data_IF_690496424852
#
_entry.id   IF_690496424852
#
_cell.length_a   1.000
_cell.length_b   1.000
_cell.length_c   1.000
_cell.angle_alpha   90.00
_cell.angle_beta   90.00
_cell.angle_gamma   90.00
#
_symmetry.space_group_name_H-M   'P 1'
#
loop_
_entity.id
_entity.type
_entity.pdbx_description
1 polymer ?
#
# COMPACT_ATOMS: atom_id res chain seq x y z
N UNK A 1 0.60 33.33 -3.96
CA UNK A 1 0.01 31.86 -3.39
C UNK A 1 0.51 30.73 -3.89
N UNK A 2 1.54 30.16 -2.92
CA UNK A 2 1.73 28.78 -3.79
C UNK A 2 0.53 27.88 -3.73
N UNK A 3 0.24 26.44 -4.53
CA UNK A 3 -1.10 26.11 -5.10
C UNK A 3 -1.05 24.71 -3.90
N UNK A 4 -2.58 24.40 -3.75
CA UNK A 4 -2.90 23.22 -3.25
C UNK A 4 -2.52 22.36 -2.84
N UNK A 5 -1.86 21.80 -3.79
CA UNK A 5 -0.76 20.87 -3.54
C UNK A 5 0.90 20.90 -3.81
N UNK A 6 1.13 22.41 -3.67
CA UNK A 6 2.47 22.61 -3.50
C UNK A 6 3.17 22.35 -2.22
N UNK A 7 4.25 21.98 -2.27
CA UNK A 7 4.99 20.90 -0.98
C UNK A 7 4.85 22.04 0.33
N UNK A 8 5.06 23.21 0.27
CA UNK A 8 5.05 24.28 1.42
C UNK A 8 3.51 23.95 2.14
N UNK A 9 2.42 23.92 1.27
CA UNK A 9 1.25 24.11 1.39
C UNK A 9 0.73 22.97 2.47
N UNK A 10 1.13 21.48 1.62
CA UNK A 10 0.92 20.11 2.17
C UNK A 10 1.90 20.08 3.60
N UNK A 11 3.27 20.63 3.90
CA UNK A 11 3.45 20.44 4.87
C UNK A 11 2.97 21.67 6.44
N UNK A 12 2.43 22.67 5.49
CA UNK A 12 1.40 23.66 6.39
C UNK A 12 0.24 22.72 7.13
N UNK A 13 0.11 22.53 6.26
CA UNK A 13 -1.42 21.61 6.69
C UNK A 13 -1.30 20.45 7.60
N UNK A 14 0.19 19.60 6.96
CA UNK A 14 0.50 18.63 8.28
C UNK A 14 1.11 18.77 9.57
N UNK A 15 1.60 19.95 9.37
CA UNK A 15 2.09 21.16 11.00
C UNK A 15 0.60 21.49 11.83
N UNK A 16 -0.61 21.80 10.84
CA UNK A 16 -1.51 22.26 11.51
C UNK A 16 -2.17 20.99 12.19
N UNK A 17 -2.08 19.52 11.10
CA UNK A 17 -2.92 18.37 12.43
C UNK A 17 -1.91 18.17 13.02
N UNK A 18 -0.83 17.95 12.95
CA UNK A 18 0.12 18.05 14.24
C UNK A 18 -0.06 18.75 15.69
N UNK A 19 -0.47 20.20 15.17
CA UNK A 19 -0.66 20.79 16.67
C UNK A 19 -2.39 20.60 16.73
N UNK A 20 -3.31 20.37 16.01
CA UNK A 20 -4.34 20.00 16.74
C UNK A 20 -4.07 18.75 17.17
N UNK A 21 -3.27 17.28 17.15
CA UNK A 21 -3.12 16.41 17.89
C UNK A 21 -2.35 17.01 19.32
N UNK A 22 -1.62 17.45 19.47
CA UNK A 22 -1.15 17.88 20.67
C UNK A 22 -2.13 18.75 20.77
N UNK A 23 -2.61 19.50 20.91
CA UNK A 23 -3.81 20.19 21.39
C UNK A 23 -4.84 19.27 22.00
N UNK A 24 -5.29 17.92 21.90
CA UNK A 24 -6.06 17.48 22.00
C UNK A 24 -7.37 17.35 21.10
N UNK A 25 -7.12 17.71 20.11
CA UNK A 25 -8.57 18.09 19.24
C UNK A 25 -8.38 17.31 18.06
N UNK A 26 -8.38 16.04 18.31
CA UNK A 26 -8.43 14.52 17.38
C UNK A 26 -9.52 15.29 16.34
N UNK A 27 -11.05 15.66 16.40
CA UNK A 27 -11.42 15.88 15.10
C UNK A 27 -11.16 16.60 14.53
N UNK A 28 -11.08 17.69 14.90
CA UNK A 28 -9.90 18.83 13.67
C UNK A 28 -8.58 17.97 13.19
N UNK A 29 -7.85 17.41 13.64
CA UNK A 29 -6.92 16.70 13.02
C UNK A 29 -7.15 15.38 12.20
N UNK A 30 -7.98 14.47 12.44
CA UNK A 30 -8.93 13.81 11.42
C UNK A 30 -9.16 14.45 9.99
N UNK A 31 -9.96 15.33 10.45
CA UNK A 31 -10.61 16.38 9.19
C UNK A 31 -9.40 17.11 8.07
N UNK A 32 -8.22 17.41 9.15
CA UNK A 32 -7.27 18.28 8.04
C UNK A 32 -6.27 16.89 7.43
N UNK A 33 -5.72 15.97 8.07
CA UNK A 33 -5.68 14.61 7.32
C UNK A 33 -6.57 13.86 6.80
N UNK A 34 -7.63 14.02 6.65
CA UNK A 34 -8.89 13.41 5.14
C UNK A 34 -8.76 14.43 4.09
N UNK A 35 -8.89 15.57 4.18
CA UNK A 35 -8.25 16.69 3.41
C UNK A 35 -7.28 16.59 2.50
N UNK A 36 -6.00 16.09 3.21
CA UNK A 36 -4.53 16.35 2.59
C UNK A 36 -4.12 14.97 1.63
N UNK A 37 -4.94 13.87 2.35
CA UNK A 37 -4.97 12.62 1.44
C UNK A 37 -5.07 12.87 -0.01
N UNK A 38 -5.86 12.96 -0.64
CA UNK A 38 -5.99 13.72 -1.88
C UNK A 38 -5.54 14.43 -2.39
N UNK A 39 -4.82 15.50 -1.83
CA UNK A 39 -4.12 16.21 -2.46
C UNK A 39 -2.80 15.59 -2.47
N UNK A 40 -2.11 14.72 -1.58
CA UNK A 40 -1.03 14.29 -1.48
C UNK A 40 -1.06 13.47 -2.35
N UNK A 41 -1.82 12.39 -2.63
CA UNK A 41 -1.86 11.60 -4.13
C UNK A 41 -1.25 12.36 -5.27
N UNK A 42 -2.06 13.45 -5.32
CA UNK A 42 -1.88 14.48 -7.11
C UNK A 42 -0.41 14.80 -7.06
N UNK A 43 0.24 15.10 -5.50
CA UNK A 43 1.53 15.63 -5.21
C UNK A 43 2.82 14.71 -5.60
N UNK A 44 2.26 13.50 -4.68
CA UNK A 44 3.22 11.98 -5.26
C UNK A 44 3.22 11.36 -6.64
N UNK A 45 1.84 11.55 -7.00
CA UNK A 45 1.43 10.60 -8.59
C UNK A 45 2.57 11.92 -9.61
N UNK A 46 2.61 12.83 -9.18
CA UNK A 46 3.36 14.18 -10.11
C UNK A 46 4.61 13.90 -9.69
N UNK A 47 5.40 13.53 -8.53
CA UNK A 47 6.79 13.07 -8.07
C UNK A 47 7.18 11.86 -8.50
N UNK A 48 6.44 10.52 -8.78
CA UNK A 48 6.57 9.63 -9.01
C UNK A 48 7.01 9.55 -11.05
N UNK A 49 5.53 10.25 -11.44
CA UNK A 49 5.47 10.24 -12.56
C UNK A 49 7.28 11.32 -13.30
N UNK A 50 7.26 11.65 -12.56
CA UNK A 50 8.77 12.81 -12.76
C UNK A 50 10.35 12.33 -11.85
N UNK A 51 10.04 10.82 -12.05
CA UNK A 51 11.25 10.18 -11.42
C UNK A 51 12.05 9.55 -12.57
N UNK A 52 13.34 9.46 -12.75
CA UNK A 52 13.57 8.84 -14.03
C UNK A 52 14.52 7.33 -13.12
N UNK A 53 14.62 6.90 -12.21
CA UNK A 53 14.34 5.47 -11.89
C UNK A 53 13.81 4.28 -10.65
N UNK A 54 13.89 3.67 -11.08
CA UNK A 54 13.05 3.00 -10.11
C UNK A 54 13.79 2.72 -8.51
N UNK A 55 15.31 2.88 -8.86
CA UNK A 55 15.94 2.93 -7.38
C UNK A 55 15.72 4.52 -6.33
N UNK A 56 16.10 5.19 -7.44
CA UNK A 56 15.15 6.40 -6.63
C UNK A 56 14.15 6.65 -6.72
N UNK A 57 12.90 6.35 -7.05
CA UNK A 57 11.54 6.24 -6.43
C UNK A 57 11.17 5.31 -5.73
N UNK A 58 12.24 4.23 -5.71
CA UNK A 58 11.59 3.46 -4.43
C UNK A 58 12.54 3.75 -3.34
N UNK A 59 13.59 4.72 -3.45
CA UNK A 59 14.28 5.69 -2.27
C UNK A 59 13.74 7.07 -1.89
N UNK A 60 12.90 7.62 -2.55
CA UNK A 60 11.83 8.54 -2.10
C UNK A 60 10.71 8.03 -1.80
N UNK A 61 9.79 6.80 -2.02
CA UNK A 61 8.82 5.72 -1.15
C UNK A 61 9.34 5.64 0.49
N UNK A 62 10.80 5.42 0.03
CA UNK A 62 11.33 4.97 1.81
C UNK A 62 12.05 6.29 2.20
N UNK A 63 12.17 7.51 1.83
CA UNK A 63 13.00 8.47 2.38
C UNK A 63 11.53 9.41 3.40
N UNK A 64 11.98 10.44 4.25
CA UNK A 64 10.83 11.10 5.00
C UNK A 64 10.47 12.18 4.41
N UNK A 65 10.17 12.26 2.86
CA UNK A 65 9.34 13.10 2.10
C UNK A 65 8.42 13.20 2.24
N UNK A 66 7.77 14.46 1.98
CA UNK A 66 6.26 15.21 2.80
C UNK A 66 5.08 14.21 2.41
N UNK A 67 5.26 13.40 1.38
CA UNK A 67 4.13 12.52 1.34
C UNK A 67 4.25 11.09 2.20
N UNK A 68 5.06 10.73 2.58
CA UNK A 68 5.60 9.44 3.62
C UNK A 68 4.72 9.73 5.09
N UNK A 69 5.35 11.22 5.62
CA UNK A 69 4.99 11.38 6.94
C UNK A 69 3.57 11.67 7.28
N UNK A 70 2.91 12.15 6.62
CA UNK A 70 1.05 12.25 6.63
C UNK A 70 0.51 10.88 6.60
N UNK A 71 1.19 10.09 5.77
CA UNK A 71 0.46 8.48 5.94
C UNK A 71 0.95 7.89 7.28
N UNK A 72 2.47 7.90 7.73
CA UNK A 72 2.61 7.53 8.72
C UNK A 72 1.95 8.14 9.89
N UNK A 73 1.44 9.42 10.17
CA UNK A 73 1.17 10.26 11.00
C UNK A 73 -0.60 9.52 11.33
N UNK A 74 -1.12 9.29 10.36
CA UNK A 74 -2.91 8.72 10.83
C UNK A 74 -2.73 7.53 10.96
N UNK A 75 -1.33 6.33 10.59
CA UNK A 75 -1.63 5.26 11.47
C UNK A 75 -1.18 5.17 12.48
N UNK A 76 -0.13 6.57 13.35
CA UNK A 76 0.21 6.54 14.42
C UNK A 76 -0.79 7.13 15.49
N UNK A 77 -1.47 7.69 14.67
CA UNK A 77 -2.51 8.70 15.41
C UNK A 77 -3.59 7.12 15.84
N UNK A 78 -4.22 6.67 14.67
CA UNK A 78 -5.04 5.46 14.99
C UNK A 78 -4.42 4.75 15.63
N UNK A 79 -3.16 4.05 15.97
CA UNK A 79 -2.34 3.47 17.29
C UNK A 79 -2.46 3.87 18.74
N UNK A 80 -2.65 5.74 18.63
CA UNK A 80 -2.34 5.99 19.85
C UNK A 80 -3.31 5.50 20.95
N UNK A 81 -2.62 5.26 22.03
CA UNK A 81 -3.49 5.18 23.12
C UNK A 81 -4.17 6.72 24.00
N UNK A 82 -3.64 7.62 23.87
CA UNK A 82 -4.11 8.93 24.08
C UNK A 82 -5.41 9.29 22.93
N UNK A 83 -5.78 8.62 21.85
CA UNK A 83 -7.04 9.44 21.33
C UNK A 83 -8.28 8.66 22.09
N UNK A 84 -9.27 9.52 22.07
CA UNK A 84 -10.68 8.92 22.81
C UNK A 84 -11.13 7.70 21.57
N UNK A 85 -12.27 7.16 22.77
CA UNK A 85 -12.76 5.97 21.81
C UNK A 85 -13.38 6.31 20.59
N UNK A 86 -14.21 7.52 21.25
CA UNK A 86 -14.93 7.99 20.40
C UNK A 86 -14.51 8.92 18.93
N UNK A 87 -13.35 8.68 19.04
CA UNK A 87 -12.74 9.41 17.99
C UNK A 87 -11.71 8.07 17.19
N UNK A 88 -11.47 7.07 17.95
CA UNK A 88 -10.41 5.52 17.49
C UNK A 88 -11.19 5.15 16.43
N UNK A 89 -12.70 4.64 15.76
CA UNK A 89 -12.92 4.13 15.19
C UNK A 89 -12.95 5.03 13.66
N UNK A 90 -13.11 5.92 13.77
CA UNK A 90 -12.85 7.25 12.62
C UNK A 90 -11.17 7.25 12.36
N UNK A 91 -10.53 7.36 13.12
CA UNK A 91 -8.90 7.02 12.69
C UNK A 91 -8.39 5.91 12.49
N UNK A 92 -9.17 4.94 12.67
CA UNK A 92 -8.75 3.37 11.97
C UNK A 92 -9.25 3.52 10.77
N UNK A 93 -10.27 3.71 10.53
CA UNK A 93 -10.87 3.68 9.45
C UNK A 93 -10.38 4.67 8.13
N UNK A 94 -10.30 6.12 8.60
CA UNK A 94 -9.15 6.84 7.97
C UNK A 94 -7.93 6.47 7.58
N UNK A 95 -7.46 5.52 8.82
CA UNK A 95 -5.94 4.48 8.40
C UNK A 95 -5.98 3.87 6.78
N UNK A 96 -7.30 2.66 7.37
CA UNK A 96 -7.31 1.61 6.25
C UNK A 96 -7.58 2.59 5.51
N UNK A 97 -8.06 3.72 4.81
CA UNK A 97 -8.71 4.30 3.73
C UNK A 97 -6.98 4.34 3.41
N UNK A 98 -6.55 5.59 4.10
CA UNK A 98 -5.01 5.96 3.37
C UNK A 98 -3.98 4.34 3.22
N UNK A 99 -3.91 3.36 3.40
CA UNK A 99 -3.61 2.07 4.14
C UNK A 99 -3.40 1.61 1.95
N UNK A 100 -4.84 1.44 2.07
CA UNK A 100 -5.36 0.40 1.10
C UNK A 100 -4.70 1.74 -0.33
N UNK A 101 -5.22 2.70 -0.30
CA UNK A 101 -4.83 3.66 -1.26
C UNK A 101 -3.14 4.03 -2.02
N UNK A 102 -2.70 4.02 -0.50
CA UNK A 102 -1.01 4.50 -0.81
C UNK A 102 -0.43 2.52 -1.04
N UNK A 103 -1.04 1.74 -0.62
CA UNK A 103 -0.27 0.13 -0.68
C UNK A 103 0.35 -0.04 -2.09
N UNK A 104 1.37 -0.26 -2.49
CA UNK A 104 2.10 -0.11 -3.98
C UNK A 104 1.65 0.44 -4.71
N UNK A 105 1.26 1.69 -4.39
CA UNK A 105 1.00 2.88 -5.71
C UNK A 105 2.34 3.50 -6.30
N UNK A 106 3.31 2.81 -6.01
CA UNK A 106 4.54 3.38 -6.40
C UNK A 106 4.73 2.24 -7.73
N UNK A 107 4.98 3.17 -8.80
CA UNK A 107 5.20 2.21 -10.05
C UNK A 107 3.97 1.22 -10.43
N UNK A 108 2.98 1.10 -9.72
CA UNK A 108 1.56 0.37 -10.51
C UNK A 108 1.51 1.22 -11.57
N UNK A 109 1.12 2.40 -11.87
CA UNK A 109 0.26 2.90 -12.98
C UNK A 109 1.92 2.73 -13.98
N UNK A 110 3.01 2.84 -14.01
CA UNK A 110 4.01 2.89 -14.89
C UNK A 110 4.13 1.37 -15.36
N UNK A 111 3.46 0.39 -14.79
CA UNK A 111 3.68 -0.92 -15.65
C UNK A 111 2.14 -0.95 -15.80
N UNK A 112 1.46 -0.23 -15.39
CA UNK A 112 -0.16 -0.77 -16.42
C UNK A 112 0.55 0.24 -17.45
N UNK A 113 1.10 0.77 -17.87
CA UNK A 113 0.96 2.16 -19.00
C UNK A 113 1.74 0.95 -20.01
N UNK A 114 2.95 0.41 -19.34
CA UNK A 114 3.91 -0.56 -19.88
C UNK A 114 3.35 -1.98 -20.70
N UNK A 115 2.36 -2.39 -19.48
CA UNK A 115 1.57 -3.03 -19.76
C UNK A 115 0.49 -2.98 -21.26
N UNK A 116 -0.09 -2.04 -21.19
CA UNK A 116 -1.03 -1.78 -22.56
C UNK A 116 -0.26 -1.74 -23.28
N UNK A 117 0.87 -1.27 -23.52
CA UNK A 117 1.70 -0.24 -24.30
C UNK A 117 2.48 -1.71 -25.39
N UNK A 118 2.68 -2.70 -24.32
CA UNK A 118 3.08 -3.98 -24.65
C UNK A 118 2.15 -5.02 -25.59
N UNK A 119 0.90 -5.06 -25.09
CA UNK A 119 0.05 -6.21 -24.96
C UNK A 119 -1.80 -5.83 -25.29
N UNK A 120 -1.90 -4.87 -25.23
CA UNK A 120 -3.42 -4.28 -25.70
C UNK A 120 -3.64 -4.67 -27.26
N UNK A 121 -4.60 -5.42 -27.17
CA UNK A 121 -5.08 -5.42 -28.60
C UNK A 121 -5.42 -4.50 -29.80
N UNK A 122 -6.06 -3.03 -28.97
CA UNK A 122 -6.40 -2.42 -29.58
C UNK A 122 -5.05 -1.71 -29.74
N UNK A 123 -4.50 -0.58 -31.34
CA UNK A 123 -3.73 -0.15 -31.33
C UNK A 123 -3.71 1.36 -30.99
N UNK A 124 -4.92 1.47 -30.90
CA UNK A 124 -4.58 3.46 -30.41
C UNK A 124 -4.44 3.35 -28.47
N UNK A 125 -5.06 2.35 -27.59
CA UNK A 125 -4.51 2.09 -26.64
C UNK A 125 -3.30 2.31 -26.87
N UNK A 126 -2.55 1.26 -27.52
CA UNK A 126 -1.04 0.88 -27.45
C UNK A 126 -0.45 2.13 -27.80
N UNK A 127 -0.85 2.41 -28.64
CA UNK A 127 0.20 3.81 -29.33
C UNK A 127 0.10 5.55 -28.45
N UNK A 128 -1.14 5.32 -27.47
CA UNK A 128 -1.60 6.26 -26.84
C UNK A 128 -0.89 5.99 -25.29
N UNK A 129 -0.54 4.58 -24.73
CA UNK A 129 -0.02 4.65 -24.06
C UNK A 129 1.55 4.73 -23.72
N UNK A 130 2.41 4.18 -24.84
CA UNK A 130 3.70 4.26 -25.81
C UNK A 130 4.16 6.08 -25.58
N UNK A 131 3.30 6.86 -26.46
CA UNK A 131 3.19 8.35 -25.97
C UNK A 131 2.71 8.86 -24.40
N UNK A 132 2.11 8.03 -23.45
CA UNK A 132 2.30 8.84 -22.18
C UNK A 132 3.40 8.09 -21.68
N UNK A 133 3.99 7.11 -21.87
CA UNK A 133 5.16 6.49 -21.40
C UNK A 133 6.63 7.98 -21.32
N UNK A 134 6.57 8.06 -22.76
CA UNK A 134 7.46 9.00 -23.34
C UNK A 134 7.09 10.48 -23.19
N UNK A 135 6.21 10.68 -22.99
CA UNK A 135 5.40 12.36 -22.63
C UNK A 135 5.77 12.07 -20.79
N UNK A 136 5.48 11.56 -20.12
CA UNK A 136 6.12 11.54 -18.83
C UNK A 136 7.89 11.22 -18.29
N UNK A 137 8.60 10.65 -19.45
CA UNK A 137 10.00 10.51 -19.29
C UNK A 137 9.90 12.35 -19.48
N UNK A 138 10.35 12.27 -20.10
CA UNK A 138 10.18 13.97 -20.68
C UNK A 138 9.90 15.58 -19.77
N UNK A 139 8.35 14.98 -19.18
CA UNK A 139 8.55 15.89 -18.10
C UNK A 139 9.20 15.36 -16.99
N UNK A 140 8.93 14.17 -17.23
CA UNK A 140 10.37 14.04 -15.49
C UNK A 140 11.72 14.72 -15.81
N UNK A 141 12.35 14.51 -16.99
CA UNK A 141 13.34 15.17 -17.45
C UNK A 141 13.73 16.65 -16.98
N UNK A 142 12.16 16.98 -17.41
CA UNK A 142 11.98 18.79 -17.42
C UNK A 142 12.02 19.30 -16.07
N UNK A 143 11.21 18.49 -15.01
CA UNK A 143 11.25 18.72 -12.94
C UNK A 143 12.80 18.45 -12.34
N UNK A 144 13.34 17.90 -13.48
CA UNK A 144 14.38 17.43 -12.48
C UNK A 144 15.89 18.31 -13.21
N UNK A 145 15.72 19.31 -13.82
CA UNK A 145 16.77 20.16 -14.11
C UNK A 145 17.12 20.72 -13.00
N UNK A 146 18.45 21.49 -12.88
CA UNK A 146 18.98 22.38 -12.21
C UNK A 146 17.91 23.68 -12.02
N UNK A 147 17.39 23.88 -13.09
CA UNK A 147 17.06 25.21 -12.97
C UNK A 147 15.51 24.76 -14.43
N UNK A 148 14.23 24.27 -13.58
CA UNK A 148 13.28 23.54 -14.72
C UNK A 148 12.39 24.72 -15.35
N UNK A 149 12.59 25.14 -16.33
CA UNK A 149 11.75 25.72 -17.09
C UNK A 149 9.83 26.18 -16.60
N UNK A 150 9.39 27.28 -16.20
CA UNK A 150 7.97 26.59 -15.57
C UNK A 150 7.03 26.57 -16.51
N UNK A 151 7.32 27.13 -17.74
CA UNK A 151 6.50 27.07 -18.93
C UNK A 151 6.24 26.02 -19.56
N UNK A 152 7.29 25.23 -19.62
CA UNK A 152 7.74 24.08 -20.46
C UNK A 152 7.36 23.01 -19.82
N UNK A 153 7.42 22.80 -17.95
CA UNK A 153 6.87 22.03 -17.16
C UNK A 153 5.88 22.15 -17.07
N UNK A 154 4.84 23.10 -16.94
CA UNK A 154 3.32 23.33 -17.34
C UNK A 154 2.26 22.53 -18.63
N UNK A 155 3.42 22.90 -19.40
CA UNK A 155 3.06 22.64 -21.37
C UNK A 155 2.88 20.67 -21.48
N UNK A 156 4.22 20.74 -20.40
CA UNK A 156 4.16 19.16 -21.03
C UNK A 156 3.19 17.59 -19.80
N UNK A 157 3.09 18.68 -18.34
CA UNK A 157 2.34 18.39 -17.42
C UNK A 157 0.92 18.02 -18.08
N UNK A 158 0.30 19.40 -18.96
CA UNK A 158 -0.88 19.08 -19.52
C UNK A 158 -1.40 18.50 -20.10
N UNK A 159 -0.32 18.17 -21.26
CA UNK A 159 -0.25 17.37 -22.24
C UNK A 159 -0.68 15.88 -21.70
N UNK A 160 0.04 15.30 -21.22
CA UNK A 160 0.20 13.96 -19.80
C UNK A 160 -1.26 14.17 -19.07
N UNK A 161 -1.90 15.06 -19.00
CA UNK A 161 -2.91 15.03 -18.18
C UNK A 161 -4.00 14.37 -19.37
N UNK A 162 -3.71 15.31 -20.61
CA UNK A 162 -4.78 14.88 -20.92
C UNK A 162 -4.71 13.74 -21.89
N UNK A 163 -3.46 13.14 -22.31
CA UNK A 163 -2.99 11.56 -22.54
C UNK A 163 -3.73 10.91 -21.27
N UNK A 164 -3.87 11.39 -20.30
CA UNK A 164 -4.40 10.58 -19.11
C UNK A 164 -5.97 9.88 -19.21
N UNK A 165 -6.82 11.25 -19.57
CA UNK A 165 -7.94 11.27 -19.36
C UNK A 165 -8.53 10.70 -20.49
N UNK A 166 -7.39 10.76 -22.29
CA UNK A 166 -8.00 9.67 -23.39
C UNK A 166 -7.43 8.65 -22.93
N UNK A 167 -6.78 8.10 -22.07
CA UNK A 167 -6.53 6.67 -21.91
C UNK A 167 -7.30 5.99 -21.16
N UNK A 168 -7.96 6.94 -20.02
CA UNK A 168 -8.94 6.36 -19.43
C UNK A 168 -10.55 5.95 -19.85
N UNK A 169 -10.28 6.80 -21.23
CA UNK A 169 -11.57 6.98 -21.48
C UNK A 169 -11.72 5.85 -22.46
N UNK A 170 -10.94 5.20 -23.12
CA UNK A 170 -10.57 4.23 -24.27
C UNK A 170 -10.00 2.23 -23.23
N UNK A 171 -9.17 2.74 -21.98
CA UNK A 171 -8.82 1.50 -21.44
C UNK A 171 -9.79 1.15 -19.97
N UNK A 172 -10.60 0.32 -20.34
CA UNK A 172 -10.96 -0.23 -18.86
C UNK A 172 -10.26 -0.35 -17.90
N UNK A 173 -9.02 -0.94 -17.57
CA UNK A 173 -7.86 -1.68 -17.01
C UNK A 173 -7.74 0.10 -16.14
N UNK A 174 -7.01 1.09 -17.04
CA UNK A 174 -6.69 2.01 -16.75
C UNK A 174 -7.65 3.04 -16.29
N UNK A 175 -8.79 3.30 -16.23
CA UNK A 175 -9.91 3.89 -15.69
C UNK A 175 -10.01 2.73 -14.03
N UNK A 176 -10.12 1.66 -14.38
CA UNK A 176 -10.21 0.93 -12.90
C UNK A 176 -8.85 1.19 -11.93
N UNK A 177 -7.72 1.09 -12.32
CA UNK A 177 -6.97 1.65 -11.91
C UNK A 177 -7.37 3.28 -11.43
N UNK A 178 -7.34 4.57 -12.13
CA UNK A 178 -7.40 5.68 -11.58
C UNK A 178 -8.98 6.20 -10.41
N UNK A 179 -9.73 4.92 -10.58
CA UNK A 179 -10.94 4.75 -9.93
C UNK A 179 -10.28 4.41 -8.62
N UNK A 180 -9.77 3.47 -8.28
CA UNK A 180 -8.54 2.71 -7.15
C UNK A 180 -7.84 3.84 -6.26
N UNK A 181 -7.86 5.16 -6.78
CA UNK A 181 -7.40 6.56 -6.38
C UNK A 181 -8.37 6.38 -4.68
N UNK A 182 -9.48 6.61 -5.08
CA UNK A 182 -10.40 7.04 -4.17
C UNK A 182 -11.21 5.67 -3.22
N UNK A 183 -10.16 4.62 -3.73
CA UNK A 183 -10.72 3.25 -2.72
C UNK A 183 -10.86 3.65 -1.43
N UNK A 184 -11.89 3.00 -0.65
CA UNK A 184 -12.56 2.97 0.79
C UNK A 184 -12.49 1.90 1.20
N UNK A 185 -12.30 1.66 2.55
CA UNK A 185 -12.53 0.03 3.12
C UNK A 185 -13.72 -0.42 2.89
N UNK A 186 -14.82 0.58 2.81
CA UNK A 186 -16.06 -0.03 2.37
C UNK A 186 -16.35 -1.00 1.26
N UNK A 187 -15.34 -0.35 -0.08
CA UNK A 187 -15.53 -1.01 -1.28
C UNK A 187 -14.87 -2.06 -1.33
N UNK A 188 -14.09 -2.52 -0.12
CA UNK A 188 -12.74 -3.75 0.22
C UNK A 188 -13.93 -4.72 0.81
N UNK A 189 -14.57 -4.14 1.89
CA UNK A 189 -14.97 -4.57 2.80
C UNK A 189 -17.08 -5.62 1.70
N UNK A 190 -17.01 -4.61 0.93
CA UNK A 190 -18.53 -5.16 0.01
C UNK A 190 -18.15 -6.15 -0.98
N UNK A 191 -17.15 -5.95 -1.46
CA UNK A 191 -15.92 -7.15 -2.47
C UNK A 191 -15.58 -8.21 -1.78
N UNK A 192 -15.63 -8.69 -0.73
CA UNK A 192 -15.37 -9.74 0.11
C UNK A 192 -16.21 -10.85 0.11
N UNK A 193 -16.28 -12.17 0.02
CA UNK A 193 -16.95 -13.37 0.53
C UNK A 193 -17.15 -12.96 1.62
N UNK A 194 -18.82 -14.02 1.99
CA UNK A 194 -18.91 -13.81 3.56
C UNK A 194 -18.30 -14.70 4.48
N UNK A 195 -17.59 -14.68 5.72
CA UNK A 195 -16.75 -15.51 6.27
C UNK A 195 -15.45 -15.43 6.30
N UNK A 196 -15.10 -14.29 5.06
CA UNK A 196 -13.41 -13.96 4.42
C UNK A 196 -13.40 -12.45 5.80
N UNK A 197 -12.26 -12.13 5.11
CA UNK A 197 -11.10 -11.18 5.72
C UNK A 197 -10.09 -10.89 5.01
N UNK A 198 -9.83 -9.49 4.54
CA UNK A 198 -8.34 -8.55 4.13
C UNK A 198 -7.34 -8.49 5.16
N UNK A 199 -6.26 -9.48 5.18
CA UNK A 199 -5.25 -8.75 6.05
C UNK A 199 -4.39 -8.25 5.36
N UNK A 200 -4.41 -6.99 5.41
CA UNK A 200 -2.96 -5.95 4.76
C UNK A 200 -1.84 -6.01 5.68
N UNK A 201 -0.82 -5.97 5.49
CA UNK A 201 0.47 -5.83 5.96
C UNK A 201 1.63 -5.09 5.77
N UNK A 202 2.24 -4.07 6.04
CA UNK A 202 2.83 -3.08 5.85
C UNK A 202 3.66 -2.36 6.89
N UNK A 203 5.16 -2.42 6.50
CA UNK A 203 6.07 -1.89 7.16
C UNK A 203 5.89 -0.10 6.88
N UNK A 204 5.74 0.48 8.40
CA UNK A 204 6.10 1.86 7.98
C UNK A 204 6.45 2.61 9.28
N UNK A 205 6.99 4.06 9.52
CA UNK A 205 8.00 4.64 10.45
C UNK A 205 6.64 5.32 11.25
N UNK A 206 6.52 5.27 12.34
CA UNK A 206 5.22 6.01 13.31
C UNK A 206 5.96 7.09 13.46
N UNK A 207 5.00 8.18 13.40
CA UNK A 207 5.57 9.23 13.92
C UNK A 207 5.50 9.74 15.29
N UNK A 208 6.70 10.58 16.39
CA UNK A 208 5.93 11.28 17.37
C UNK A 208 5.56 12.30 17.08
N UNK A 209 4.64 13.00 17.74
CA UNK A 209 3.45 13.97 17.36
C UNK A 209 3.98 15.05 18.29
N UNK A 210 5.09 14.90 19.72
CA UNK A 210 5.25 15.84 20.08
C UNK A 210 6.88 16.28 19.46
N UNK A 211 7.52 15.35 18.86
CA UNK A 211 9.05 15.93 18.15
C UNK A 211 8.80 15.59 16.64
N UNK A 212 7.94 15.30 16.27
CA UNK A 212 7.93 15.86 14.59
C UNK A 212 8.80 14.28 14.07
N UNK A 213 9.81 13.56 14.97
CA UNK A 213 10.60 12.93 13.99
C UNK A 213 9.91 11.57 14.02
N UNK A 214 9.96 10.94 13.07
CA UNK A 214 9.57 9.45 12.95
C UNK A 214 10.65 8.16 13.83
N UNK A 215 9.91 7.34 14.28
CA UNK A 215 10.26 6.22 15.54
C UNK A 215 11.35 5.15 14.49
N UNK A 216 11.00 4.16 15.21
CA UNK A 216 11.56 3.05 14.44
C UNK A 216 10.50 2.29 13.31
N UNK A 217 11.18 1.60 12.19
CA UNK A 217 9.59 1.01 11.52
C UNK A 217 9.36 0.10 12.09
N UNK A 218 8.46 -0.01 12.02
CA UNK A 218 7.41 -1.16 12.66
C UNK A 218 6.20 -2.19 11.34
N UNK A 219 6.26 -2.92 11.40
CA UNK A 219 4.72 -3.81 10.97
C UNK A 219 3.65 -3.68 11.44
N UNK A 220 2.89 -3.14 10.56
CA UNK A 220 1.31 -3.47 10.78
C UNK A 220 0.31 -4.32 10.30
N UNK A 221 -0.39 -5.11 10.71
CA UNK A 221 -1.62 -5.41 10.09
C UNK A 221 -2.82 -4.85 9.93
N UNK A 222 -3.53 -4.69 9.48
CA UNK A 222 -4.80 -4.08 9.11
C UNK A 222 -5.68 -5.56 8.75
N UNK A 223 -6.80 -5.89 9.25
CA UNK A 223 -7.82 -6.37 9.01
C UNK A 223 -9.18 -5.78 8.76
N UNK A 224 -9.77 -6.15 7.64
CA UNK A 224 -11.10 -5.72 7.46
C UNK A 224 -12.12 -6.69 7.14
N UNK A 225 -13.49 -7.17 7.88
CA UNK A 225 -13.82 -8.54 7.99
C UNK A 225 -14.80 -7.82 6.71
N UNK A 226 -15.05 -9.41 5.63
CA UNK A 226 -16.50 -9.04 4.94
C UNK A 226 -17.53 -8.42 5.88
N UNK A 227 -18.43 -8.03 5.47
CA UNK A 227 -19.53 -7.49 6.21
C UNK A 227 -19.41 -6.38 7.49
N UNK A 228 -18.40 -5.84 7.51
CA UNK A 228 -18.08 -5.23 8.85
C UNK A 228 -18.91 -4.21 8.62
N UNK A 229 -19.74 -3.60 9.82
CA UNK A 229 -20.93 -2.67 9.99
C UNK A 229 -20.81 -1.36 9.84
N UNK A 230 -19.42 -1.08 10.60
CA UNK A 230 -18.61 -0.11 11.26
C UNK A 230 -16.97 0.04 11.13
N UNK A 231 -16.40 0.63 11.48
CA UNK A 231 -15.09 1.12 11.17
C UNK A 231 -14.48 0.41 12.81
N UNK A 232 -15.33 0.19 14.06
CA UNK A 232 -14.98 -0.54 14.89
C UNK A 232 -14.54 -2.01 14.81
N UNK A 233 -15.27 -2.71 13.76
CA UNK A 233 -14.79 -3.76 13.56
C UNK A 233 -13.28 -3.85 12.54
N UNK A 234 -13.49 -3.02 12.31
CA UNK A 234 -11.57 -3.02 11.29
C UNK A 234 -10.33 -2.98 12.50
N UNK A 235 -9.47 -3.62 12.38
CA UNK A 235 -8.44 -3.85 13.45
C UNK A 235 -7.11 -3.22 13.07
N UNK A 236 -6.34 -2.32 13.17
CA UNK A 236 -5.35 -1.91 13.03
C UNK A 236 -4.47 -2.58 14.11
N UNK A 237 -3.04 -3.52 14.05
CA UNK A 237 -2.88 -3.66 15.08
C UNK A 237 -1.27 -3.50 14.51
N UNK A 238 0.15 -2.94 15.57
CA UNK A 238 1.10 -3.41 15.50
C UNK A 238 1.78 -4.54 15.61
N UNK A 239 2.52 -4.75 15.02
CA UNK A 239 3.15 -6.25 14.68
C UNK A 239 5.06 -6.42 15.56
N UNK A 240 5.20 -5.16 15.69
CA UNK A 240 6.37 -5.04 16.82
C UNK A 240 7.62 -4.12 15.22
N UNK A 241 8.73 -4.19 15.71
CA UNK A 241 10.11 -3.79 15.21
C UNK A 241 10.03 -4.58 13.32
N UNK A 242 10.30 -3.86 12.43
CA UNK A 242 10.59 -4.22 11.16
C UNK A 242 12.14 -5.40 11.36
N UNK A 243 13.02 -4.69 12.14
CA UNK A 243 14.11 -5.59 11.68
C UNK A 243 14.15 -6.59 12.62
N UNK A 244 13.66 -6.83 13.69
CA UNK A 244 13.26 -8.01 14.09
C UNK A 244 12.22 -9.06 13.29
N UNK A 245 11.25 -8.80 12.55
CA UNK A 245 10.63 -9.60 11.79
C UNK A 245 11.36 -9.77 10.45
N UNK A 246 12.28 -9.23 9.76
CA UNK A 246 13.24 -9.43 8.98
C UNK A 246 14.55 -10.12 9.60
N UNK A 247 15.01 -10.22 10.79
CA UNK A 247 15.58 -11.34 11.41
C UNK A 247 14.91 -12.84 11.53
N UNK A 248 13.82 -12.76 11.80
CA UNK A 248 13.62 -14.09 12.03
C UNK A 248 12.70 -14.39 10.75
N UNK A 249 12.38 -13.71 9.62
CA UNK A 249 12.36 -14.50 8.39
C UNK A 249 13.50 -14.60 7.84
N UNK A 250 14.54 -14.13 8.04
CA UNK A 250 15.40 -14.86 7.42
C UNK A 250 15.83 -15.60 8.07
N UNK A 251 15.98 -15.92 9.20
CA UNK A 251 16.25 -17.18 10.12
C UNK A 251 15.41 -18.27 9.31
N UNK A 252 13.97 -18.07 9.54
CA UNK A 252 13.12 -19.48 8.63
C UNK A 252 13.54 -19.92 7.60
N UNK A 253 14.03 -18.87 6.18
CA UNK A 253 14.37 -18.84 4.93
C UNK A 253 15.85 -19.47 5.04
N UNK A 254 16.68 -19.32 6.34
CA UNK A 254 17.99 -19.61 5.65
C UNK A 254 17.74 -21.23 6.53
N UNK A 255 17.30 -21.24 7.57
CA UNK A 255 16.85 -23.29 7.97
C UNK A 255 15.87 -24.00 8.00
N UNK A 256 14.79 -23.20 7.22
CA UNK A 256 13.76 -24.06 6.78
C UNK A 256 13.22 -25.10 7.99
N UNK A 257 13.35 -24.14 8.96
CA UNK A 257 13.28 -25.32 10.32
C UNK A 257 11.49 -24.78 10.87
N UNK A 258 11.11 -25.92 11.09
CA UNK A 258 9.31 -25.98 12.20
C UNK A 258 9.05 -25.00 13.16
N UNK A 259 10.46 -24.84 14.19
CA UNK A 259 10.50 -23.83 14.98
C UNK A 259 10.93 -22.71 14.00
N UNK A 260 11.38 -22.02 13.36
CA UNK A 260 11.50 -20.81 13.42
C UNK A 260 10.33 -20.69 12.12
N UNK A 261 9.18 -21.67 11.54
CA UNK A 261 8.21 -21.11 11.13
C UNK A 261 7.26 -20.39 11.92
N UNK A 262 7.17 -21.50 13.24
CA UNK A 262 6.00 -21.01 14.26
C UNK A 262 6.28 -19.90 14.96
N UNK A 263 7.47 -20.11 15.28
CA UNK A 263 8.27 -18.70 15.88
C UNK A 263 7.62 -17.39 15.11
N UNK A 264 8.11 -17.34 13.79
CA UNK A 264 7.39 -16.45 12.77
C UNK A 264 6.09 -16.11 12.58
N UNK A 265 5.16 -16.76 12.90
CA UNK A 265 4.00 -17.21 12.89
C UNK A 265 3.39 -16.35 14.06
N UNK A 266 4.11 -16.65 15.25
CA UNK A 266 3.84 -16.45 16.36
C UNK A 266 4.20 -14.92 16.72
N UNK A 267 4.94 -14.28 16.45
CA UNK A 267 5.63 -13.36 16.11
C UNK A 267 4.20 -12.11 15.18
N UNK A 268 3.95 -12.71 13.89
CA UNK A 268 3.21 -11.46 13.35
C UNK A 268 1.87 -11.78 13.29
N UNK A 269 1.34 -12.99 13.93
CA UNK A 269 -0.33 -13.78 13.89
C UNK A 269 -0.33 -13.62 15.37
N UNK A 270 0.04 -13.76 16.82
CA UNK A 270 -0.09 -14.70 18.02
C UNK A 270 -1.13 -13.44 18.54
N UNK A 271 -0.68 -12.68 18.73
CA UNK A 271 -1.83 -11.68 18.72
C UNK A 271 -3.07 -11.01 18.16
N UNK A 272 -3.46 -11.62 17.13
CA UNK A 272 -4.21 -11.61 16.41
C UNK A 272 -4.89 -13.10 15.99
N UNK A 273 -4.87 -14.06 16.70
CA UNK A 273 -5.03 -15.27 16.56
C UNK A 273 -6.24 -15.24 16.89
N UNK A 274 -6.61 -15.12 17.67
CA UNK A 274 -8.28 -15.02 18.24
C UNK A 274 -9.22 -14.32 17.52
N UNK A 275 -8.93 -13.15 16.98
CA UNK A 275 -9.82 -12.68 15.46
C UNK A 275 -9.47 -13.13 14.28
N UNK A 276 -8.57 -13.56 13.64
CA UNK A 276 -8.06 -14.38 12.32
C UNK A 276 -9.28 -16.09 12.76
N UNK A 277 -9.19 -16.56 13.52
CA UNK A 277 -9.72 -17.63 14.25
C UNK A 277 -11.46 -17.83 13.58
N UNK A 278 -11.55 -16.44 13.58
CA UNK A 278 -13.33 -15.87 13.13
C UNK A 278 -13.66 -16.53 11.69
N UNK A 279 -12.59 -16.17 10.95
CA UNK A 279 -12.47 -16.57 9.50
C UNK A 279 -12.20 -17.21 8.65
N UNK A 280 -12.83 -18.12 7.78
CA UNK A 280 -12.75 -19.33 7.17
C UNK A 280 -10.79 -18.97 6.37
N UNK A 281 -11.96 -17.74 5.40
CA UNK A 281 -10.86 -17.56 4.16
C UNK A 281 -10.06 -16.13 4.58
N UNK A 282 -8.77 -16.08 3.99
CA UNK A 282 -8.22 -15.37 4.31
C UNK A 282 -7.13 -14.89 3.07
N UNK A 283 -7.85 -12.90 3.20
CA UNK A 283 -7.06 -12.38 1.32
C UNK A 283 -5.60 -11.85 2.02
N UNK A 284 -4.87 -12.26 1.81
CA UNK A 284 -3.27 -11.74 2.17
C UNK A 284 -2.76 -10.69 1.35
N UNK A 285 -2.68 -9.81 2.06
CA UNK A 285 -2.50 -8.44 1.12
C UNK A 285 -0.99 -8.20 1.36
N UNK A 286 0.28 -8.42 1.71
CA UNK A 286 1.90 -8.46 1.84
C UNK A 286 2.21 -6.79 1.12
N UNK A 287 3.21 -6.42 1.89
CA UNK A 287 3.94 -5.24 0.84
C UNK A 287 5.28 -5.72 1.43
N UNK A 288 6.86 -5.12 0.81
CA UNK A 288 8.09 -4.81 1.45
C UNK A 288 8.42 -6.97 1.03
N UNK A 289 9.17 -7.06 2.27
CA UNK A 289 9.77 -8.42 2.54
C UNK A 289 8.58 -9.12 2.46
N UNK A 290 7.58 -9.36 3.52
CA UNK A 290 6.88 -10.09 3.48
C UNK A 290 5.84 -10.66 2.27
N UNK A 291 6.04 -9.73 0.83
CA UNK A 291 6.01 -10.40 -0.24
C UNK A 291 6.61 -11.97 -0.61
N UNK A 292 7.39 -11.77 0.01
CA UNK A 292 8.28 -13.31 -0.20
C UNK A 292 8.14 -14.45 0.81
N UNK A 293 7.07 -13.83 1.38
CA UNK A 293 6.55 -15.15 2.88
C UNK A 293 5.95 -16.21 2.42
N UNK A 294 6.56 -16.96 2.39
CA UNK A 294 5.61 -18.87 1.94
C UNK A 294 4.57 -19.17 3.23
N UNK A 295 3.75 -18.09 3.21
CA UNK A 295 2.59 -17.98 4.00
C UNK A 295 1.82 -19.40 4.66
N UNK A 296 1.50 -20.50 3.52
CA UNK A 296 1.30 -21.87 3.77
C UNK A 296 2.34 -23.02 4.38
N UNK A 297 3.36 -22.25 4.61
CA UNK A 297 4.39 -23.22 5.03
C UNK A 297 4.69 -22.88 6.67
N UNK A 298 3.80 -21.30 6.92
CA UNK A 298 3.96 -21.45 8.69
C UNK A 298 3.25 -22.31 9.69
N UNK A 299 4.00 -22.68 10.70
CA UNK A 299 3.22 -23.34 11.76
C UNK A 299 2.53 -22.44 12.63
N UNK A 300 1.24 -23.32 12.92
CA UNK A 300 0.48 -22.54 13.80
C UNK A 300 0.92 -23.17 15.14
N UNK A 301 0.86 -22.74 16.37
CA UNK A 301 0.75 -23.07 17.47
C UNK A 301 0.85 -24.41 18.33
N UNK A 302 -0.24 -25.33 17.28
CA UNK A 302 -0.56 -26.31 17.16
C UNK A 302 0.61 -27.82 16.33
N UNK A 303 1.21 -27.15 15.66
CA UNK A 303 2.08 -27.67 15.14
C UNK A 303 1.56 -28.10 13.81
N UNK A 304 0.95 -27.84 13.00
CA UNK A 304 -0.23 -27.59 11.40
C UNK A 304 0.03 -26.26 10.69
N UNK A 305 0.20 -26.68 9.61
CA UNK A 305 0.61 -25.86 8.68
C UNK A 305 -0.66 -24.87 8.24
N UNK A 306 -0.14 -23.74 8.48
CA UNK A 306 -1.46 -22.32 8.46
C UNK A 306 -2.61 -23.17 7.76
N UNK A 307 -2.06 -23.18 6.42
CA UNK A 307 -3.19 -23.69 4.75
C UNK A 307 -3.56 -24.93 5.37
N UNK A 308 -3.62 -25.67 6.60
CA UNK A 308 -4.43 -26.80 6.73
C UNK A 308 -5.57 -26.62 7.70
N UNK A 309 -5.85 -24.72 7.86
CA UNK A 309 -7.18 -24.61 8.46
C UNK A 309 -7.89 -23.53 8.29
N UNK A 310 -6.97 -22.77 7.58
CA UNK A 310 -7.41 -21.82 6.73
C UNK A 310 -7.52 -21.56 5.41
N UNK A 311 -8.47 -21.16 4.50
CA UNK A 311 -8.10 -20.85 2.77
C UNK A 311 -7.16 -19.46 2.70
N UNK A 312 -5.97 -19.27 2.47
CA UNK A 312 -5.42 -18.54 2.06
C UNK A 312 -4.84 -18.35 0.60
N UNK A 313 -5.61 -16.75 0.58
CA UNK A 313 -5.44 -16.33 -1.32
C UNK A 313 -4.34 -14.73 -0.95
N UNK A 314 -3.12 -14.99 -1.44
CA UNK A 314 -2.22 -13.79 -1.97
C UNK A 314 -2.53 -13.15 -2.27
N UNK A 315 -3.34 -11.83 -2.30
CA UNK A 315 -3.45 -10.68 -3.46
C UNK A 315 -2.28 -9.51 -3.65
N UNK A 316 -2.01 -8.89 -4.57
CA UNK A 316 -0.85 -7.79 -4.24
C UNK A 316 -1.61 -6.62 -3.55
N UNK A 317 -3.06 -5.73 -3.22
CA UNK A 317 -3.46 -5.02 -2.79
C UNK A 317 -4.87 -5.42 -2.25
N UNK A 318 -5.37 -4.83 -1.56
CA UNK A 318 -6.89 -4.66 -1.00
C UNK A 318 -7.99 -4.27 -2.44
N UNK A 319 -7.05 -3.41 -3.21
CA UNK A 319 -7.77 -3.01 -4.40
C UNK A 319 -7.92 -4.20 -5.62
N UNK A 320 -7.51 -5.10 -5.21
CA UNK A 320 -7.45 -6.07 -6.75
C UNK A 320 -8.57 -7.36 -6.56
N UNK A 321 -9.48 -7.22 -5.35
CA UNK A 321 -10.22 -7.46 -4.43
C UNK A 321 -11.52 -7.25 -5.48
N UNK A 322 -11.27 -5.72 -6.21
CA UNK A 322 -12.73 -4.95 -6.81
C UNK A 322 -12.37 -5.76 -8.21
N UNK A 323 -11.16 -5.98 -9.13
CA UNK A 323 -11.07 -6.37 -10.16
C UNK A 323 -11.74 -7.86 -10.18
N UNK A 324 -11.48 -8.86 -9.27
CA UNK A 324 -12.11 -10.50 -9.25
C UNK A 324 -13.66 -10.11 -9.27
N UNK A 325 -14.27 -8.97 -9.06
CA UNK A 325 -15.73 -8.89 -9.27
C UNK A 325 -16.05 -8.25 -10.28
N UNK A 326 -15.09 -7.65 -10.90
CA UNK A 326 -15.82 -7.42 -12.67
C UNK A 326 -15.50 -8.22 -13.76
N UNK A 327 -14.42 -9.21 -13.77
CA UNK A 327 -14.36 -10.33 -14.15
C UNK A 327 -15.22 -11.55 -13.76
N UNK A 328 -15.67 -11.90 -12.68
CA UNK A 328 -16.29 -12.66 -12.57
C UNK A 328 -15.40 -14.44 -12.37
N UNK A 329 -13.95 -13.97 -12.81
CA UNK A 329 -12.56 -15.32 -12.79
C UNK A 329 -12.83 -15.18 -11.41
N UNK A 330 -13.09 -16.58 -10.69
CA UNK A 330 -12.23 -17.29 -9.31
C UNK A 330 -10.90 -17.83 -10.04
N UNK A 331 -10.05 -17.09 -10.69
CA UNK A 331 -8.87 -17.35 -10.83
C UNK A 331 -7.97 -18.07 -9.85
N UNK A 332 -7.81 -19.12 -9.52
CA UNK A 332 -7.06 -19.96 -8.80
C UNK A 332 -5.43 -19.42 -8.73
N UNK A 333 -5.03 -18.92 -8.32
CA UNK A 333 -3.72 -18.17 -8.75
C UNK A 333 -2.46 -19.38 -9.26
N UNK A 334 -2.24 -19.57 -9.93
CA UNK A 334 -1.26 -20.73 -10.03
C UNK A 334 -0.38 -20.19 -9.50
N UNK A 335 0.63 -21.04 -8.49
CA UNK A 335 1.81 -20.95 -8.37
C UNK A 335 2.89 -20.40 -9.37
N UNK A 336 3.82 -19.99 -9.76
CA UNK A 336 4.67 -19.54 -10.55
C UNK A 336 6.39 -19.52 -9.27
N UNK A 337 6.71 -20.82 -9.23
CA UNK A 337 7.51 -20.62 -9.06
C UNK A 337 8.91 -20.74 -9.44
N UNK A 338 9.83 -19.59 -8.97
CA UNK A 338 10.63 -19.47 -9.94
C UNK A 338 11.91 -20.60 -9.05
N UNK A 339 11.86 -21.60 -9.46
CA UNK A 339 13.25 -22.68 -9.15
C UNK A 339 14.50 -22.04 -10.13
N UNK A 340 15.60 -21.87 -8.92
CA UNK A 340 16.64 -21.74 -9.63
C UNK A 340 17.15 -23.03 -9.28
N UNK A 341 17.50 -23.84 -10.65
CA UNK A 341 18.20 -24.90 -11.25
C UNK A 341 19.71 -24.80 -10.45
N UNK A 342 20.28 -24.85 -9.06
CA UNK A 342 21.32 -24.50 -8.75
C UNK A 342 22.03 -26.07 -8.97
N UNK A 343 22.04 -26.49 -10.01
CA UNK A 343 23.07 -27.93 -9.95
C UNK A 343 24.18 -28.19 -9.13
N UNK A 344 23.59 -29.28 -7.94
CA UNK A 344 24.66 -30.26 -7.41
C UNK A 344 25.08 -31.35 -7.72
N UNK A 345 26.15 -31.84 -9.00
CA UNK A 345 26.56 -32.50 -8.57
C UNK A 345 27.39 -33.33 -7.88
N UNK A 346 26.60 -34.32 -7.02
CA UNK A 346 27.19 -35.46 -6.48
C UNK A 346 28.17 -36.19 -6.96
N UNK A 347 29.35 -36.21 -7.28
CA UNK A 347 30.28 -37.25 -7.59
C UNK A 347 30.90 -38.25 -6.26
N UNK A 348 30.52 -39.40 -6.02
CA UNK A 348 31.48 -40.52 -5.29
C UNK A 348 32.61 -40.57 -4.28
#
# INVERSE_FOLDING_TARGET
MVGEEHPLTLATQLNLAITHINNRKISLALRELRKMDPRLQGFVGVQFDSTLSEKVRRQWSQSQSIGHVPICGIHSLALAEFVPEENKAEAVGLAADILLRWQRLAGEREALIAHLARVSEDPKIRELAESLAEARTAWSRLVNMPKPNPKAVAITRDKVEEMEVQLAGLSREFKEQQSNRTLEWRKVEAALPNGSVLLSLRALEPIDFKTGSPGERRWLALLIPAAARDETEIILKDLGPANTVAEQFKRFRDTDSSEDARELYTLLFGELGGELAKYNTLYLAPDGLLDLLPFAELLLPDFRYWIQHKRLHQIRAGRDLLRELATGEETATTFVAFGDQGNRIISH
#
